data_IF_795782552996
#
_entry.id   IF_795782552996
#
_cell.length_a   1.000
_cell.length_b   1.000
_cell.length_c   1.000
_cell.angle_alpha   90.00
_cell.angle_beta   90.00
_cell.angle_gamma   90.00
#
_symmetry.space_group_name_H-M   'P 1'
#
loop_
_entity.id
_entity.type
_entity.pdbx_description
1 polymer ?
#
# COMPACT_ATOMS: atom_id res chain seq x y z
N UNK A 1 62.81 1.41 39.93
CA UNK A 1 62.51 2.17 38.38
C UNK A 1 62.58 3.25 38.38
N UNK A 2 63.42 3.95 37.44
CA UNK A 2 63.15 5.09 37.15
C UNK A 2 61.69 5.86 36.61
N UNK A 3 61.72 7.22 37.22
CA UNK A 3 59.86 7.99 36.54
C UNK A 3 59.77 7.78 35.30
N UNK A 4 61.07 7.87 34.08
CA UNK A 4 60.50 7.74 32.77
C UNK A 4 60.26 6.01 32.09
N UNK A 5 60.73 4.98 32.95
CA UNK A 5 60.61 3.66 32.31
C UNK A 5 59.07 3.40 32.74
N UNK A 6 58.82 3.71 33.75
CA UNK A 6 57.27 3.48 34.27
C UNK A 6 56.36 4.60 33.70
N UNK A 7 56.59 5.71 32.84
CA UNK A 7 55.64 6.79 31.87
C UNK A 7 55.31 5.63 30.62
N UNK A 8 56.75 5.28 30.06
CA UNK A 8 57.09 4.64 29.15
C UNK A 8 56.33 3.02 28.91
N UNK A 9 56.11 2.06 30.05
CA UNK A 9 54.85 1.29 30.62
C UNK A 9 53.91 1.46 30.17
N UNK A 10 53.52 2.79 30.51
CA UNK A 10 51.78 3.38 30.91
C UNK A 10 51.38 3.34 29.53
N UNK A 11 52.55 4.33 28.80
CA UNK A 11 52.17 4.87 27.61
C UNK A 11 51.78 3.54 26.47
N UNK A 12 52.45 2.33 26.88
CA UNK A 12 52.69 1.34 25.75
C UNK A 12 51.19 0.15 26.03
N UNK A 13 50.77 0.05 27.69
CA UNK A 13 49.56 0.12 27.83
C UNK A 13 48.29 0.51 27.61
N UNK A 14 48.13 1.81 27.36
CA UNK A 14 47.34 2.90 26.61
C UNK A 14 47.39 2.83 25.54
N UNK A 15 48.15 2.62 24.32
CA UNK A 15 47.63 2.34 23.18
C UNK A 15 47.48 0.55 22.81
N UNK A 16 47.88 0.12 23.83
CA UNK A 16 46.99 -1.28 23.36
C UNK A 16 45.91 -1.53 23.85
N UNK A 17 45.58 -1.24 24.92
CA UNK A 17 44.10 -0.91 25.04
C UNK A 17 43.12 0.23 24.13
N UNK A 18 43.93 1.02 23.65
CA UNK A 18 43.15 1.69 22.40
C UNK A 18 43.20 0.78 21.18
N UNK A 19 44.00 0.19 20.59
CA UNK A 19 43.78 -0.95 19.84
C UNK A 19 42.69 -2.21 19.64
N UNK A 20 42.90 -2.40 21.31
CA UNK A 20 42.01 -3.78 21.68
C UNK A 20 40.69 -3.32 21.13
N UNK A 21 40.14 -1.85 21.79
CA UNK A 21 38.88 -1.55 21.89
C UNK A 21 38.36 -1.21 20.34
N UNK A 22 39.12 -0.82 19.29
CA UNK A 22 39.04 0.07 18.31
C UNK A 22 38.88 -1.73 17.24
N UNK A 23 39.89 -2.73 17.70
CA UNK A 23 39.87 -3.85 16.94
C UNK A 23 38.26 -4.33 17.59
N UNK A 24 37.39 -4.56 18.63
CA UNK A 24 36.29 -4.95 19.03
C UNK A 24 35.39 -3.91 18.71
N UNK A 25 35.46 -2.72 18.28
CA UNK A 25 34.55 -2.16 17.51
C UNK A 25 34.02 -2.20 16.53
N UNK A 26 35.21 -2.29 15.66
CA UNK A 26 35.57 -2.52 14.07
C UNK A 26 34.57 -3.95 13.64
N UNK A 27 34.74 -5.45 14.57
CA UNK A 27 33.84 -6.23 14.46
C UNK A 27 31.85 -6.13 14.68
N UNK A 28 31.47 -4.93 14.94
CA UNK A 28 30.47 -4.34 14.89
C UNK A 28 29.53 -5.04 12.95
N UNK A 29 29.53 -5.72 12.67
CA UNK A 29 28.61 -5.97 11.86
C UNK A 29 27.57 -5.64 11.58
N UNK A 30 27.17 -4.48 11.10
CA UNK A 30 25.56 -4.63 10.53
C UNK A 30 25.35 -5.25 9.76
N UNK A 31 24.71 -6.39 10.31
CA UNK A 31 23.61 -7.65 9.80
C UNK A 31 22.21 -7.09 9.59
N UNK A 32 22.18 -6.44 8.30
CA UNK A 32 20.79 -6.33 8.12
C UNK A 32 20.68 -7.55 7.67
N UNK A 33 19.29 -8.30 8.54
CA UNK A 33 18.57 -9.20 8.30
C UNK A 33 17.64 -8.39 7.53
N UNK A 34 17.92 -8.64 6.35
CA UNK A 34 16.95 -8.41 5.12
C UNK A 34 15.57 -9.31 5.73
N UNK A 35 14.26 -9.25 5.95
CA UNK A 35 13.02 -9.96 6.30
C UNK A 35 12.83 -10.46 4.61
N UNK A 36 12.63 -11.67 3.89
CA UNK A 36 11.39 -11.94 3.22
C UNK A 36 10.17 -11.88 3.51
N UNK A 37 9.95 -10.66 2.86
CA UNK A 37 8.16 -10.61 3.38
C UNK A 37 7.49 -11.48 2.52
N UNK A 38 6.30 -12.00 3.06
CA UNK A 38 5.73 -13.16 1.87
C UNK A 38 5.40 -12.25 0.81
N UNK A 39 5.47 -12.20 -0.55
CA UNK A 39 4.49 -11.75 -1.48
C UNK A 39 3.59 -12.16 -2.03
N UNK A 40 2.05 -11.01 -2.41
CA UNK A 40 0.95 -11.91 -2.69
C UNK A 40 0.13 -11.77 -1.47
N UNK A 41 0.59 -11.64 0.04
CA UNK A 41 -0.46 -11.38 1.02
C UNK A 41 -0.82 -10.07 0.67
N UNK A 42 -2.49 -10.09 0.41
CA UNK A 42 -3.15 -8.70 0.39
C UNK A 42 -3.07 -8.12 1.59
N UNK A 43 -3.13 -6.89 1.24
CA UNK A 43 -3.01 -5.90 2.72
C UNK A 43 -4.51 -4.97 2.37
N UNK A 44 -5.33 -4.60 2.67
CA UNK A 44 -6.16 -3.65 2.60
C UNK A 44 -6.00 -1.94 2.68
N UNK A 45 -4.74 -2.06 3.69
CA UNK A 45 -4.33 -0.42 4.40
C UNK A 45 -3.63 0.23 3.17
N UNK A 46 -2.42 -0.68 2.08
CA UNK A 46 -2.38 -0.56 0.76
C UNK A 46 -2.76 -0.53 -0.62
N UNK A 47 -3.90 -1.11 -0.62
CA UNK A 47 -4.35 -1.32 -1.71
C UNK A 47 -5.39 -0.20 -1.96
N UNK A 48 -5.89 0.79 -3.04
CA UNK A 48 -6.65 1.28 -3.54
C UNK A 48 -7.30 1.49 -4.30
N UNK A 49 -8.41 2.31 -4.73
CA UNK A 49 -9.31 2.38 -5.63
C UNK A 49 -9.31 3.75 -5.89
N UNK A 50 -9.47 4.39 -7.32
CA UNK A 50 -9.79 5.48 -8.09
C UNK A 50 -10.85 5.80 -9.21
N UNK A 51 -11.35 7.12 -9.88
CA UNK A 51 -12.07 6.55 -10.53
C UNK A 51 -11.49 7.42 -11.26
N UNK A 52 -12.11 7.12 -13.08
CA UNK A 52 -11.45 8.25 -14.10
C UNK A 52 -12.33 8.62 -15.40
N UNK A 53 -13.16 9.38 -15.64
CA UNK A 53 -12.95 10.35 -15.03
C UNK A 53 -13.55 10.50 -13.31
N UNK A 54 -13.89 11.80 -12.89
CA UNK A 54 -14.66 11.24 -11.30
C UNK A 54 -16.03 12.70 -11.64
N UNK A 55 -16.34 13.06 -13.02
CA UNK A 55 -17.21 13.76 -13.08
C UNK A 55 -17.99 13.52 -14.89
N UNK A 56 -18.95 12.70 -14.79
CA UNK A 56 -19.58 12.43 -16.17
C UNK A 56 -21.32 13.53 -15.75
N UNK A 57 -21.45 12.82 -17.87
CA UNK A 57 -23.28 13.50 -17.62
C UNK A 57 -24.04 12.12 -17.44
N UNK A 58 -25.21 12.26 -16.59
CA UNK A 58 -26.05 11.65 -15.96
C UNK A 58 -26.99 11.23 -17.30
N UNK A 59 -27.08 9.62 -17.43
CA UNK A 59 -28.05 8.83 -18.43
C UNK A 59 -27.71 8.84 -20.12
N UNK A 60 -25.86 8.37 -19.66
CA UNK A 60 -25.30 7.75 -21.17
C UNK A 60 -23.53 7.89 -20.82
N UNK A 61 -23.21 8.62 -19.80
CA UNK A 61 -21.74 8.29 -19.69
C UNK A 61 -21.30 7.52 -18.26
N UNK A 62 -20.10 7.26 -18.89
CA UNK A 62 -19.61 5.56 -17.85
C UNK A 62 -18.21 7.14 -17.31
N UNK A 63 -18.07 6.45 -15.29
CA UNK A 63 -16.91 6.78 -15.06
C UNK A 63 -16.03 5.45 -14.89
N UNK A 64 -15.23 5.06 -14.82
CA UNK A 64 -14.23 3.58 -15.11
C UNK A 64 -13.83 3.66 -13.57
N UNK A 65 -14.21 3.12 -12.88
CA UNK A 65 -12.84 2.63 -11.58
C UNK A 65 -11.88 1.96 -11.68
N UNK A 66 -10.62 1.82 -11.09
CA UNK A 66 -9.85 0.79 -11.33
C UNK A 66 -9.35 0.80 -10.18
N UNK A 67 -9.62 -0.73 -9.47
CA UNK A 67 -9.06 -0.60 -8.13
C UNK A 67 -7.62 -1.37 -8.08
N UNK A 68 -6.86 -1.44 -6.59
CA UNK A 68 -5.25 -1.95 -7.35
C UNK A 68 -5.38 -2.87 -5.47
N UNK A 69 -5.53 -3.42 -5.69
CA UNK A 69 -5.35 -5.05 -4.63
C UNK A 69 -3.60 -5.22 -4.15
N UNK A 70 -3.31 -4.39 -3.63
CA UNK A 70 -1.70 -4.71 -2.98
C UNK A 70 -1.02 -5.67 -1.76
N UNK A 71 0.06 -5.99 -2.02
CA UNK A 71 0.39 -6.54 -0.05
C UNK A 71 1.19 -5.42 0.23
N UNK A 72 1.81 -6.21 1.48
CA UNK A 72 2.38 -4.88 2.34
C UNK A 72 3.71 -4.69 1.60
N UNK A 73 4.53 -4.88 0.67
CA UNK A 73 5.09 -4.26 0.09
C UNK A 73 4.89 -2.99 -1.00
N UNK A 74 3.73 -3.17 -1.19
CA UNK A 74 2.61 -1.89 -2.42
C UNK A 74 2.77 -3.13 -3.77
N UNK A 75 3.54 -4.23 -3.95
CA UNK A 75 2.96 -5.30 -5.08
C UNK A 75 1.57 -5.77 -5.19
N UNK A 76 1.26 -5.74 -6.29
CA UNK A 76 0.13 -6.22 -7.25
C UNK A 76 0.02 -7.28 -6.79
N UNK A 77 -1.49 -8.17 -6.09
CA UNK A 77 -1.67 -9.33 -5.70
C UNK A 77 -3.19 -9.76 -6.78
N UNK A 78 -2.33 -10.77 -7.79
CA UNK A 78 -3.15 -11.58 -8.66
C UNK A 78 -4.34 -12.20 -8.60
N UNK A 79 -5.30 -12.30 -8.94
CA UNK A 79 -6.07 -13.45 -8.90
C UNK A 79 -7.51 -13.28 -7.41
N UNK A 80 -7.20 -12.08 -7.24
CA UNK A 80 -8.09 -11.35 -6.40
C UNK A 80 -9.69 -11.26 -6.82
N UNK A 81 -10.76 -11.68 -6.02
CA UNK A 81 -12.21 -11.01 -6.46
C UNK A 81 -12.28 -9.94 -5.77
N UNK A 82 -12.84 -9.07 -6.57
CA UNK A 82 -12.84 -7.41 -6.25
C UNK A 82 -14.56 -7.64 -6.40
N UNK A 83 -15.26 -6.95 -5.69
CA UNK A 83 -16.53 -6.40 -5.57
C UNK A 83 -16.68 -5.06 -5.65
N UNK A 84 -17.20 -3.80 -6.04
CA UNK A 84 -17.63 -2.77 -6.09
C UNK A 84 -18.95 -1.87 -5.69
N UNK A 85 -18.94 -0.70 -4.63
CA UNK A 85 -20.55 -0.49 -4.31
C UNK A 85 -20.23 0.19 -3.70
N UNK A 86 -21.61 1.03 -3.43
CA UNK A 86 -21.71 2.87 -3.17
C UNK A 86 -21.37 2.09 -1.68
N UNK A 87 -21.32 2.80 -0.85
CA UNK A 87 -20.95 3.08 0.57
C UNK A 87 -22.52 3.27 1.12
N UNK A 88 -23.31 4.41 0.48
CA UNK A 88 -24.21 4.42 0.88
C UNK A 88 -25.75 3.63 -0.17
N UNK A 89 -25.79 2.42 0.12
CA UNK A 89 -26.93 1.96 -0.78
C UNK A 89 -28.23 2.67 -0.71
N UNK A 90 -28.56 3.18 -0.06
CA UNK A 90 -29.82 3.86 -0.03
C UNK A 90 -29.85 5.29 -1.35
N UNK A 91 -28.81 6.40 -1.16
CA UNK A 91 -28.77 7.13 -2.38
C UNK A 91 -28.67 6.30 -3.76
N UNK A 92 -27.60 5.44 -4.03
CA UNK A 92 -27.62 4.25 -5.09
C UNK A 92 -28.40 4.03 -5.94
N UNK A 93 -29.42 3.57 -5.03
CA UNK A 93 -30.70 2.65 -5.63
C UNK A 93 -31.92 3.69 -5.80
N UNK A 94 -31.73 4.77 -5.30
CA UNK A 94 -32.74 5.81 -5.75
C UNK A 94 -32.27 6.70 -7.20
N UNK A 95 -30.77 6.63 -6.96
CA UNK A 95 -30.72 7.81 -8.54
C UNK A 95 -30.09 6.09 -9.93
N UNK A 96 -30.67 5.06 -9.21
CA UNK A 96 -30.57 3.94 -10.60
C UNK A 96 -28.66 3.88 -11.04
N UNK A 97 -28.37 4.14 -9.89
CA UNK A 97 -26.46 3.82 -10.14
C UNK A 97 -26.35 2.34 -10.61
N UNK A 98 -25.35 2.02 -11.36
CA UNK A 98 -25.66 0.94 -12.09
C UNK A 98 -24.10 0.70 -12.43
N UNK A 99 -23.40 -0.17 -11.75
CA UNK A 99 -22.18 -0.81 -11.64
C UNK A 99 -21.95 -2.07 -12.56
N UNK A 100 -21.36 -2.14 -13.89
CA UNK A 100 -20.56 -2.93 -14.66
C UNK A 100 -19.78 -3.17 -14.34
N UNK A 101 -18.95 -4.35 -14.09
CA UNK A 101 -17.54 -5.45 -14.12
C UNK A 101 -17.26 -5.58 -15.38
N UNK A 102 -16.51 -4.93 -15.93
CA UNK A 102 -15.33 -5.58 -16.53
C UNK A 102 -14.39 -6.42 -16.63
N UNK A 103 -13.79 -6.44 -15.45
CA UNK A 103 -12.53 -7.44 -15.01
C UNK A 103 -13.17 -7.31 -13.46
N UNK A 104 -13.80 -8.36 -12.82
CA UNK A 104 -14.21 -8.16 -11.26
C UNK A 104 -12.49 -9.01 -10.58
N UNK A 105 -11.85 -9.99 -11.71
CA UNK A 105 -10.95 -10.27 -10.57
C UNK A 105 -9.28 -9.81 -10.64
N UNK A 106 -8.45 -9.85 -10.07
CA UNK A 106 -6.79 -8.49 -9.95
C UNK A 106 -5.87 -9.32 -11.15
N UNK A 107 -5.80 -8.85 -12.05
CA UNK A 107 -4.39 -8.93 -13.13
C UNK A 107 -3.39 -9.20 -12.38
N UNK A 108 -2.01 -9.40 -13.29
CA UNK A 108 -0.93 -9.66 -13.00
C UNK A 108 -0.33 -8.00 -12.02
N UNK A 109 -1.17 -7.17 -11.99
CA UNK A 109 -0.30 -5.90 -11.93
C UNK A 109 -1.29 -5.64 -10.06
N UNK A 110 -2.25 -6.72 -9.90
CA UNK A 110 -3.34 -6.51 -8.86
C UNK A 110 -4.69 -5.62 -9.45
N UNK A 111 -4.40 -5.03 -10.87
CA UNK A 111 -5.86 -4.53 -10.73
C UNK A 111 -6.82 -5.25 -11.26
N UNK A 112 -8.48 -4.48 -10.98
CA UNK A 112 -9.33 -4.57 -11.50
C UNK A 112 -10.30 -3.83 -11.89
N UNK A 113 -11.22 -3.65 -12.74
CA UNK A 113 -11.89 -2.56 -13.36
C UNK A 113 -13.54 -2.47 -13.26
N UNK A 114 -14.31 -1.86 -12.85
CA UNK A 114 -15.69 -1.90 -12.98
C UNK A 114 -15.43 -0.16 -13.79
N UNK A 115 -16.76 -0.19 -14.36
CA UNK A 115 -17.29 0.76 -15.64
C UNK A 115 -19.21 1.39 -14.33
N UNK A 116 -19.15 2.31 -14.26
CA UNK A 116 -20.45 3.00 -13.07
C UNK A 116 -20.98 3.88 -13.85
N UNK A 117 -22.03 3.87 -14.12
CA UNK A 117 -23.34 5.07 -14.79
C UNK A 117 -24.35 5.38 -13.30
N UNK A 118 -24.99 6.17 -14.00
CA UNK A 118 -26.23 7.14 -13.30
C UNK A 118 -27.20 7.90 -13.86
N UNK A 119 -28.27 7.18 -14.27
CA UNK A 119 -29.44 8.18 -14.83
C UNK A 119 -30.27 9.28 -14.41
N UNK A 120 -29.70 9.43 -13.30
CA UNK A 120 -30.02 11.08 -12.22
C UNK A 120 -28.89 11.45 -11.99
N UNK A 121 -28.47 13.08 -11.80
CA UNK A 121 -27.71 13.86 -11.19
C UNK A 121 -27.28 13.26 -10.04
N UNK A 122 -25.82 13.72 -9.11
CA UNK A 122 -25.95 13.31 -8.33
C UNK A 122 -24.04 12.83 -7.71
N UNK A 123 -23.81 13.02 -6.11
CA UNK A 123 -22.82 12.81 -5.64
C UNK A 123 -22.55 11.22 -5.02
N UNK A 124 -21.87 10.34 -5.57
CA UNK A 124 -22.26 9.00 -4.48
C UNK A 124 -20.30 8.54 -4.55
N UNK A 125 -20.56 8.05 -3.01
CA UNK A 125 -19.26 7.52 -2.80
C UNK A 125 -19.23 5.57 -2.69
N UNK A 126 -18.08 5.67 -3.55
CA UNK A 126 -17.81 4.53 -3.91
C UNK A 126 -16.91 3.89 -3.25
N UNK A 127 -17.24 2.71 -2.77
CA UNK A 127 -16.17 1.70 -1.57
C UNK A 127 -15.55 0.25 -2.52
N UNK A 128 -14.74 -0.31 -2.44
CA UNK A 128 -14.11 -2.11 -3.48
C UNK A 128 -14.10 -2.39 -2.03
N UNK A 129 -14.54 -3.88 -2.05
CA UNK A 129 -14.15 -4.75 -1.22
C UNK A 129 -12.87 -6.22 -2.05
N UNK A 130 -11.95 -6.39 -1.51
CA UNK A 130 -11.44 -7.38 -2.15
C UNK A 130 -11.53 -8.41 -1.40
N UNK A 131 -12.13 -10.04 -1.57
CA UNK A 131 -11.74 -11.26 -0.75
C UNK A 131 -12.64 -10.38 0.00
N UNK A 132 -13.75 -9.76 -0.11
CA UNK A 132 -14.98 -9.58 1.31
C UNK A 132 -14.20 -8.30 2.30
N UNK A 133 -13.18 -8.14 2.27
CA UNK A 133 -12.20 -7.30 2.94
C UNK A 133 -12.24 -5.35 2.44
N UNK A 134 -13.00 -4.66 2.79
CA UNK A 134 -13.18 -3.54 2.84
C UNK A 134 -12.06 -2.63 2.38
N UNK A 135 -11.51 -1.91 1.48
CA UNK A 135 -10.54 -0.90 0.92
C UNK A 135 -10.66 0.03 2.06
N UNK A 136 -10.02 0.71 3.21
CA UNK A 136 -10.58 2.25 3.56
C UNK A 136 -10.28 3.22 2.56
N UNK A 137 -9.92 3.47 1.23
CA UNK A 137 -10.17 4.28 1.29
C UNK A 137 -11.47 4.53 0.04
N UNK A 138 -12.11 5.36 -0.36
CA UNK A 138 -13.39 5.70 -1.40
C UNK A 138 -13.15 6.53 -2.53
N UNK A 139 -13.74 6.75 -3.64
CA UNK A 139 -13.63 7.87 -4.10
C UNK A 139 -15.33 8.32 -4.38
N UNK A 140 -15.59 9.85 -4.51
CA UNK A 140 -16.63 9.96 -5.12
C UNK A 140 -16.34 10.62 -6.52
N UNK A 141 -17.58 10.05 -7.16
CA UNK A 141 -18.11 10.03 -8.63
C UNK A 141 -19.24 11.05 -8.42
N UNK A 142 -19.01 12.33 -9.79
CA UNK A 142 -20.34 13.01 -9.83
C UNK A 142 -21.12 12.89 -11.03
N UNK A 143 -22.22 12.34 -11.02
CA UNK A 143 -22.92 12.63 -12.09
C UNK A 143 -24.01 13.62 -12.29
N UNK A 144 -23.70 14.94 -13.59
CA UNK A 144 -24.31 15.86 -13.75
C UNK A 144 -25.17 15.81 -14.45
#
# INVERSE_FOLDING_TARGET
>A
MKKESLAVIFLGLFVFLVSFLAFNFSKGRVVFFGKAENPGIFSATNSYLFGSPLLAKSGGEQIRITVFALDKSGRGVKGKPVSVECKDPVICQTSNVTITSVQAVTDNLGRAIFDISSASPGQFEIQAKVEGVAIPQTVTVSFQ
#
